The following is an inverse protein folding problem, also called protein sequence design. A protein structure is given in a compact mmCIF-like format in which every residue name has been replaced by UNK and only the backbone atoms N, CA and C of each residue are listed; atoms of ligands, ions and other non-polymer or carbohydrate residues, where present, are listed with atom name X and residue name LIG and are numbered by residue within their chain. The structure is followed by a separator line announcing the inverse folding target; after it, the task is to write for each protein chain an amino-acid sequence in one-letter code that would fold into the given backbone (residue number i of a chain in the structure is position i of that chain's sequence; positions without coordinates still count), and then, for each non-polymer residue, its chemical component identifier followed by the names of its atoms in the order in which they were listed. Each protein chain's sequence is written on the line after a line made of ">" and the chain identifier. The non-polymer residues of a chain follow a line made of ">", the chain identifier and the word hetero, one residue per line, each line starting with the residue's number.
data_IF_616950798892
#
_entry.id   IF_616950798892
#
_cell.length_a   1.000
_cell.length_b   1.000
_cell.length_c   1.000
_cell.angle_alpha   90.00
_cell.angle_beta   90.00
_cell.angle_gamma   90.00
#
_symmetry.space_group_name_H-M   'P 1'
#
loop_
_entity.id
_entity.type
_entity.pdbx_description
1 polymer ?
#
# COMPACT_ATOMS: atom_id res chain seq x y z
N UNK A 1 -5.11 5.71 -7.43
CA UNK A 1 -4.50 4.70 -7.53
C UNK A 1 -6.13 3.18 -7.40
N UNK A 2 -5.78 2.62 -8.42
CA UNK A 2 -7.22 1.60 -8.87
C UNK A 2 -6.75 0.26 -8.98
N UNK A 3 -8.00 -0.34 -8.46
CA UNK A 3 -7.18 -1.97 -8.87
C UNK A 3 -6.16 -2.25 -9.97
N UNK A 4 -5.23 -3.15 -10.03
CA UNK A 4 -4.04 -3.30 -11.25
C UNK A 4 -3.32 -2.23 -11.19
N UNK A 5 -2.97 -0.99 -10.33
CA UNK A 5 -1.90 0.04 -10.29
C UNK A 5 -0.81 -0.97 -9.57
N UNK A 6 0.39 -0.48 -10.17
CA UNK A 6 1.84 -0.89 -9.63
C UNK A 6 2.13 0.21 -8.85
N UNK A 7 2.25 -0.22 -7.48
CA UNK A 7 2.91 0.74 -6.70
C UNK A 7 4.35 0.08 -5.64
N UNK A 8 4.83 1.20 -4.96
CA UNK A 8 5.95 0.53 -4.10
C UNK A 8 5.42 1.10 -3.20
N UNK A 9 5.48 0.59 -2.13
CA UNK A 9 4.99 0.69 -0.33
C UNK A 9 6.36 1.77 0.15
N UNK A 10 5.98 2.85 -0.14
CA UNK A 10 6.92 4.19 0.67
C UNK A 10 5.96 5.46 1.42
N UNK A 11 6.63 5.75 2.40
CA UNK A 11 6.09 6.80 2.97
C UNK A 11 7.18 7.61 3.62
N UNK A 12 6.67 8.88 4.22
CA UNK A 12 7.44 9.91 4.57
C UNK A 12 7.93 9.10 6.04
N UNK A 13 8.50 8.77 7.19
CA UNK A 13 8.82 8.55 7.85
C UNK A 13 8.93 9.97 9.19
N UNK A 14 9.54 11.12 8.47
CA UNK A 14 9.80 12.19 9.44
C UNK A 14 8.57 12.78 9.32
N UNK A 15 7.58 12.37 8.83
CA UNK A 15 5.83 12.67 9.24
C UNK A 15 5.16 11.75 9.81
N UNK A 16 5.54 10.41 9.60
CA UNK A 16 4.64 9.20 9.67
C UNK A 16 5.83 8.02 10.13
N UNK A 17 6.21 8.69 11.65
CA UNK A 17 7.41 7.40 12.23
C UNK A 17 6.96 6.34 11.98
N UNK A 18 8.11 5.20 11.71
CA UNK A 18 8.29 3.60 11.24
C UNK A 18 7.82 3.51 12.79
N UNK A 19 6.49 2.56 12.58
CA UNK A 19 6.20 1.31 13.94
C UNK A 19 5.63 0.46 13.15
N UNK A 20 5.50 -0.71 14.40
CA UNK A 20 4.93 -1.53 14.00
C UNK A 20 5.92 -2.68 12.91
N UNK A 21 4.82 -3.52 11.58
CA UNK A 21 5.15 -3.86 11.03
C UNK A 21 5.70 -3.43 9.90
N UNK A 22 6.24 -1.76 9.99
CA UNK A 22 6.20 -0.87 8.68
C UNK A 22 7.49 -1.34 7.88
N UNK A 23 8.94 -1.74 8.79
CA UNK A 23 9.95 -1.95 8.27
C UNK A 23 9.78 -3.32 7.08
N UNK A 24 8.95 -3.88 7.32
CA UNK A 24 8.51 -5.74 6.72
C UNK A 24 8.17 -4.96 5.54
N UNK A 25 8.00 -4.21 5.17
CA UNK A 25 6.55 -3.48 3.62
C UNK A 25 8.05 -2.40 3.16
N UNK A 26 8.57 -2.03 3.90
CA UNK A 26 9.14 -0.43 2.84
C UNK A 26 10.08 -0.62 1.89
N UNK A 27 9.89 -0.33 0.64
CA UNK A 27 10.02 -0.52 -0.20
C UNK A 27 9.78 -1.50 -1.24
N UNK A 28 8.97 -2.62 -0.77
CA UNK A 28 8.56 -3.66 -1.38
C UNK A 28 7.40 -2.85 -2.66
N UNK A 29 7.56 -3.86 -3.81
CA UNK A 29 7.15 -3.56 -4.73
C UNK A 29 5.27 -4.30 -5.00
N UNK A 30 3.96 -4.21 -5.30
CA UNK A 30 3.40 -4.91 -5.21
C UNK A 30 2.26 -4.24 -6.59
N UNK A 31 0.92 -4.80 -6.26
CA UNK A 31 -0.16 -4.36 -7.08
C UNK A 31 -1.45 -4.49 -6.34
N UNK A 32 -2.09 -3.23 -6.53
CA UNK A 32 -3.28 -2.48 -5.61
C UNK A 32 -4.55 -3.76 -6.53
N UNK A 33 -5.25 -4.57 -5.75
CA UNK A 33 -5.53 -5.54 -5.86
C UNK A 33 -7.46 -4.90 -5.54
N UNK A 34 -7.33 -4.25 -4.37
CA UNK A 34 -8.70 -3.61 -3.38
C UNK A 34 -8.15 -2.33 -3.45
N UNK A 35 -9.58 -1.41 -3.35
CA UNK A 35 -9.43 0.30 -2.80
C UNK A 35 -10.90 0.01 -1.74
N UNK A 36 -10.98 -0.30 -0.50
CA UNK A 36 -11.80 -0.29 0.18
C UNK A 36 -12.02 1.21 0.75
N UNK A 37 -13.54 1.77 0.50
CA UNK A 37 -14.05 3.37 0.90
C UNK A 37 -15.15 3.46 1.65
N UNK A 38 -15.19 3.61 2.76
CA UNK A 38 -16.01 3.16 3.87
C UNK A 38 -15.95 4.58 4.12
N UNK A 39 -16.65 4.74 5.88
CA UNK A 39 -17.06 6.67 6.11
C UNK A 39 -15.64 7.17 6.45
N UNK A 40 -14.46 6.41 6.39
CA UNK A 40 -12.87 6.67 6.93
C UNK A 40 -12.23 6.90 5.90
N UNK A 41 -11.12 7.57 5.97
CA UNK A 41 -9.96 7.52 4.77
C UNK A 41 -9.79 5.98 3.93
N UNK A 42 -9.78 5.68 2.36
CA UNK A 42 -9.13 4.75 2.10
C UNK A 42 -8.24 4.08 2.36
N UNK A 43 -8.77 3.05 1.90
CA UNK A 43 -7.54 1.76 2.31
C UNK A 43 -7.20 0.91 1.21
N UNK A 44 -6.37 0.70 0.72
CA UNK A 44 -5.57 0.34 -0.18
C UNK A 44 -4.99 -1.35 0.08
N UNK A 45 -5.68 -2.72 -0.13
CA UNK A 45 -5.50 -3.83 -0.31
C UNK A 45 -3.91 -3.95 -1.44
N UNK A 46 -2.97 -4.22 -0.88
CA UNK A 46 -1.63 -4.48 -1.98
C UNK A 46 -1.72 -6.01 -2.00
N UNK A 47 -0.89 -6.60 -3.15
CA UNK A 47 -0.41 -8.02 -3.44
C UNK A 47 0.93 -8.24 -3.66
N UNK A 48 1.88 -8.10 -2.84
CA UNK A 48 3.36 -8.47 -3.44
C UNK A 48 3.84 -9.74 -3.77
N UNK A 49 3.00 -10.54 -4.02
CA UNK A 49 3.35 -12.16 -4.58
C UNK A 49 2.18 -12.30 -6.07
N UNK A 50 1.43 -11.04 -6.46
CA UNK A 50 1.01 -10.91 -7.53
C UNK A 50 -0.48 -11.36 -8.30
N UNK A 51 -1.05 -11.92 -6.31
CA UNK A 51 -2.34 -13.06 -6.61
C UNK A 51 -3.70 -11.79 -6.49
N UNK A 52 -4.75 -12.25 -6.90
CA UNK A 52 -6.25 -11.37 -6.40
C UNK A 52 -6.34 -10.70 -4.92
N UNK A 53 -5.34 -11.37 -4.25
CA UNK A 53 -5.99 -11.24 -2.79
C UNK A 53 -4.37 -10.09 -2.28
N UNK A 54 -5.35 -9.22 -1.60
CA UNK A 54 -4.31 -8.47 -0.57
C UNK A 54 -3.55 -9.22 0.02
N UNK A 55 -2.18 -9.05 0.36
CA UNK A 55 -0.90 -9.25 1.31
C UNK A 55 -1.05 -8.50 2.31
N UNK A 56 -1.20 -6.95 2.00
CA UNK A 56 -1.63 -6.17 3.30
C UNK A 56 -2.39 -4.90 2.90
N UNK A 57 -2.80 -4.39 3.98
CA UNK A 57 -3.38 -2.80 3.58
C UNK A 57 -2.98 -2.05 4.11
N UNK A 58 -2.71 -0.33 2.99
CA UNK A 58 -1.96 0.55 3.12
C UNK A 58 -2.91 2.03 2.98
N UNK A 59 -2.40 3.54 3.28
CA UNK A 59 -3.35 4.28 3.19
C UNK A 59 -2.52 5.00 1.92
N UNK A 60 -3.16 5.72 1.41
CA UNK A 60 -2.47 6.45 0.13
C UNK A 60 -1.63 7.17 0.20
N UNK A 61 -0.86 7.80 1.25
CA UNK A 61 0.87 8.05 1.73
C UNK A 61 1.56 7.26 2.00
N UNK A 62 1.31 5.97 2.00
CA UNK A 62 2.34 4.85 2.25
C UNK A 62 2.60 4.11 0.88
N UNK A 63 1.87 4.72 -0.40
CA UNK A 63 1.86 4.05 -1.65
C UNK A 63 2.22 5.30 -2.86
N UNK A 64 3.35 4.54 -3.11
CA UNK A 64 3.70 5.69 -4.75
C UNK A 64 3.59 4.77 -5.80
N UNK A 65 3.23 5.32 -7.20
CA UNK A 65 2.52 4.75 -8.26
C UNK A 65 3.96 4.18 -8.74
N UNK A 66 4.31 3.57 -9.59
CA UNK A 66 5.45 3.36 -10.60
C UNK A 66 4.93 2.99 -11.53
N UNK A 67 6.22 3.37 -12.51
CA UNK A 67 5.25 3.32 -14.26
C UNK A 67 5.67 1.70 -14.69
#
# INVERSE_FOLDING_TARGET
>A
MKKGTKVIVQRDETKYPARGAWHRFRGKKGVVTCVVRGRGPAEYGVSFSGGDSADAYFKRYELTERK
#
